data_IF_835565308198
#
_entry.id   IF_835565308198
#
_cell.length_a   1.000
_cell.length_b   1.000
_cell.length_c   1.000
_cell.angle_alpha   90.00
_cell.angle_beta   90.00
_cell.angle_gamma   90.00
#
_symmetry.space_group_name_H-M   'P 1'
#
loop_
_entity.id
_entity.type
_entity.pdbx_description
1 polymer ?
#
# COMPACT_ATOMS: atom_id res chain seq x y z
N UNK A 1 6.40 -13.71 -12.47
CA UNK A 1 7.63 -13.51 -11.28
C UNK A 1 7.43 -12.45 -10.73
N UNK A 2 7.70 -12.78 -9.50
CA UNK A 2 7.80 -11.24 -8.32
C UNK A 2 8.95 -10.59 -8.67
N UNK A 3 8.23 -9.35 -8.88
CA UNK A 3 9.01 -7.98 -8.91
C UNK A 3 8.71 -6.95 -8.37
N UNK A 4 9.23 -6.65 -7.35
CA UNK A 4 9.20 -5.75 -5.62
C UNK A 4 9.66 -4.48 -6.88
N UNK A 5 10.30 -4.08 -7.47
CA UNK A 5 9.99 -2.53 -7.70
C UNK A 5 9.33 -2.63 -9.04
N UNK A 6 8.53 -3.67 -9.47
CA UNK A 6 7.45 -3.09 -10.54
C UNK A 6 6.07 -2.86 -9.46
N UNK A 7 6.05 -3.87 -8.36
CA UNK A 7 4.97 -3.56 -6.97
C UNK A 7 4.96 -2.25 -6.98
N UNK A 8 6.02 -2.14 -6.25
CA UNK A 8 6.32 -0.24 -5.78
C UNK A 8 5.94 0.15 -6.68
N UNK A 9 5.76 0.32 -8.04
CA UNK A 9 5.40 1.57 -8.62
C UNK A 9 4.08 1.36 -9.36
N UNK A 10 3.04 0.39 -8.93
CA UNK A 10 1.67 0.24 -8.55
C UNK A 10 1.59 0.58 -7.78
N UNK A 11 1.70 0.39 -6.20
CA UNK A 11 1.38 0.89 -5.11
C UNK A 11 1.51 2.06 -4.93
N UNK A 12 2.89 2.89 -5.56
CA UNK A 12 3.11 4.32 -5.83
C UNK A 12 1.72 5.20 -6.20
N UNK A 13 1.08 4.85 -7.56
CA UNK A 13 0.26 4.97 -8.66
C UNK A 13 -1.12 5.03 -7.93
N UNK A 14 -1.39 3.75 -7.31
CA UNK A 14 -2.19 3.98 -6.32
C UNK A 14 -2.42 4.67 -5.71
N UNK A 15 -1.73 5.10 -4.33
CA UNK A 15 -1.71 5.64 -3.25
C UNK A 15 -1.90 6.97 -3.99
N UNK A 16 -1.06 7.67 -4.48
CA UNK A 16 -0.89 9.04 -5.56
C UNK A 16 -2.51 9.17 -6.17
N UNK A 17 -3.21 8.31 -7.09
CA UNK A 17 -5.09 8.38 -7.30
C UNK A 17 -5.67 8.64 -5.62
N UNK A 18 -5.75 8.03 -4.94
CA UNK A 18 -6.41 7.94 -3.46
C UNK A 18 -5.86 9.59 -3.13
N UNK A 19 -4.55 10.35 -2.97
CA UNK A 19 -4.33 11.54 -2.61
C UNK A 19 -5.02 12.64 -3.67
N UNK A 20 -5.33 12.52 -4.85
CA UNK A 20 -5.82 13.14 -6.00
C UNK A 20 -7.21 13.62 -5.47
N UNK A 21 -7.79 12.36 -4.83
CA UNK A 21 -9.59 12.45 -4.41
C UNK A 21 -9.60 12.75 -3.25
N UNK A 22 -8.86 12.34 -2.41
CA UNK A 22 -8.81 12.96 -1.02
C UNK A 22 -7.91 14.38 -0.43
N UNK A 23 -8.45 15.36 -0.52
CA UNK A 23 -8.14 16.65 -0.03
C UNK A 23 -6.86 17.06 0.95
N UNK A 24 -6.48 15.54 1.79
CA UNK A 24 -5.91 15.87 2.80
C UNK A 24 -4.93 14.71 3.16
N UNK A 25 -4.61 14.14 2.10
CA UNK A 25 -3.95 12.55 2.78
C UNK A 25 -2.19 12.42 3.02
N UNK A 26 -1.84 13.92 3.52
CA UNK A 26 -0.64 14.27 3.61
C UNK A 26 -0.32 14.88 4.92
N UNK A 27 0.68 13.94 5.74
CA UNK A 27 1.69 12.35 5.50
C UNK A 27 0.58 11.18 5.28
N UNK A 28 1.10 10.02 5.04
CA UNK A 28 0.73 8.72 4.81
C UNK A 28 1.30 8.30 6.04
N UNK A 29 0.75 7.72 6.21
CA UNK A 29 1.33 6.46 7.72
C UNK A 29 0.93 4.95 7.40
N UNK A 30 0.29 4.48 6.77
CA UNK A 30 0.18 3.02 6.55
C UNK A 30 -0.63 2.80 5.34
N UNK A 31 0.00 1.70 4.81
CA UNK A 31 -0.06 1.14 2.94
C UNK A 31 -0.78 -0.11 3.76
N UNK A 32 -2.18 -0.63 3.77
CA UNK A 32 -2.49 -1.76 4.17
C UNK A 32 -3.02 -2.79 2.75
N UNK A 33 -2.02 -4.09 2.87
CA UNK A 33 -1.85 -5.02 1.84
C UNK A 33 -2.36 -6.34 1.93
N UNK A 34 -2.96 -6.47 1.16
CA UNK A 34 -3.92 -8.06 1.42
C UNK A 34 -2.93 -8.90 0.63
N UNK A 35 -2.35 -10.18 0.50
CA UNK A 35 -1.40 -10.60 -0.44
C UNK A 35 -1.98 -12.26 0.03
N UNK A 36 -1.99 -12.62 -1.09
CA UNK A 36 -2.30 -14.26 -1.43
C UNK A 36 -0.98 -14.55 -1.07
N UNK A 37 -0.99 -16.61 -0.77
CA UNK A 37 0.15 -17.19 -0.34
C UNK A 37 1.46 -17.19 -0.82
N UNK A 38 1.41 -16.72 -1.79
CA UNK A 38 2.95 -16.80 -2.78
C UNK A 38 3.33 -15.71 -2.61
N UNK A 39 2.65 -14.62 -3.25
CA UNK A 39 2.94 -12.84 -2.68
C UNK A 39 3.15 -12.94 -1.18
N UNK A 40 2.67 -13.55 0.06
CA UNK A 40 3.04 -13.04 1.30
C UNK A 40 4.27 -13.85 1.67
N UNK A 41 4.90 -15.01 1.04
CA UNK A 41 6.27 -15.03 1.40
C UNK A 41 7.15 -14.05 0.84
N UNK A 42 6.94 -13.47 -0.41
CA UNK A 42 7.80 -12.58 -0.96
C UNK A 42 7.57 -11.54 -0.21
N UNK A 43 7.05 -11.01 1.04
CA UNK A 43 6.49 -9.50 1.30
C UNK A 43 7.86 -8.99 1.94
N UNK A 44 8.89 -9.82 2.36
CA UNK A 44 10.14 -9.40 2.76
C UNK A 44 10.63 -8.42 1.79
N UNK A 45 10.74 -9.21 0.26
CA UNK A 45 11.86 -8.26 -0.64
C UNK A 45 10.86 -7.05 -1.11
N UNK A 46 9.48 -7.21 -0.65
CA UNK A 46 8.54 -5.80 -0.93
C UNK A 46 8.90 -4.62 -0.37
N UNK A 47 9.37 -5.00 1.15
CA UNK A 47 9.50 -4.37 2.41
C UNK A 47 10.55 -3.68 1.75
N UNK A 48 12.14 -4.35 1.83
CA UNK A 48 12.90 -4.05 1.73
C UNK A 48 13.12 -3.08 0.56
N UNK A 49 12.43 -3.36 -0.98
CA UNK A 49 12.36 -2.86 -1.81
C UNK A 49 11.46 -1.12 -1.34
N UNK A 50 10.18 -1.07 -0.99
CA UNK A 50 9.63 -0.01 -0.41
C UNK A 50 10.16 1.27 0.26
N UNK A 51 10.90 0.36 1.28
CA UNK A 51 12.01 1.39 2.00
C UNK A 51 12.95 1.99 1.16
N UNK A 52 13.45 1.32 0.09
CA UNK A 52 14.56 2.11 -0.66
C UNK A 52 14.09 3.15 -1.71
N UNK A 53 12.46 2.96 -2.00
CA UNK A 53 12.26 3.73 -3.06
C UNK A 53 11.28 5.08 -2.61
N UNK A 54 10.78 4.69 -1.43
CA UNK A 54 10.14 5.94 -1.00
C UNK A 54 10.42 7.18 -0.53
N UNK A 55 11.42 7.32 -0.35
CA UNK A 55 12.38 8.25 0.13
C UNK A 55 12.10 9.82 -1.30
N UNK A 56 12.14 10.68 -0.93
CA UNK A 56 12.01 11.98 -1.70
C UNK A 56 10.39 11.78 -2.04
N UNK A 57 9.35 10.98 -1.85
CA UNK A 57 8.87 10.94 -2.67
C UNK A 57 7.45 11.44 -1.50
N UNK A 58 6.16 11.60 -1.81
CA UNK A 58 4.99 12.08 -0.72
C UNK A 58 4.63 10.42 0.30
N UNK A 59 5.00 9.23 -0.14
CA UNK A 59 5.41 7.71 0.93
C UNK A 59 6.24 7.49 1.33
N UNK A 60 7.36 9.25 1.45
CA UNK A 60 8.17 9.01 2.56
C UNK A 60 8.13 8.80 4.25
N UNK A 61 7.07 9.19 4.71
CA UNK A 61 6.58 8.69 5.98
C UNK A 61 5.34 6.81 5.94
N UNK A 62 5.53 6.55 4.57
CA UNK A 62 4.34 5.36 5.11
C UNK A 62 5.15 4.40 5.21
N UNK A 63 4.29 3.20 5.83
CA UNK A 63 5.12 1.91 5.93
C UNK A 63 4.17 1.08 5.27
N UNK A 64 4.72 -0.34 4.84
CA UNK A 64 3.94 -1.17 4.55
C UNK A 64 3.02 -2.25 5.59
N UNK A 65 1.74 -2.52 5.55
CA UNK A 65 1.29 -3.57 6.44
C UNK A 65 0.75 -4.63 5.69
N UNK A 66 1.49 -5.34 5.25
CA UNK A 66 1.05 -6.89 4.59
C UNK A 66 0.35 -7.91 5.26
N UNK A 67 -0.31 -8.63 4.82
CA UNK A 67 -1.27 -9.52 5.68
C UNK A 67 -1.69 -10.69 4.39
N UNK A 68 -1.53 -11.70 5.39
CA UNK A 68 -1.91 -13.46 4.16
C UNK A 68 -3.53 -13.03 4.53
N UNK A 69 -4.09 -13.08 3.07
CA UNK A 69 -5.48 -13.65 2.52
C UNK A 69 -5.53 -14.96 2.11
N UNK A 70 -5.76 -15.98 2.77
CA UNK A 70 -6.01 -17.27 1.53
C UNK A 70 -7.02 -17.34 0.97
N UNK A 71 -7.69 -16.37 0.59
CA UNK A 71 -8.93 -16.51 -0.53
C UNK A 71 -8.69 -15.23 -1.72
N UNK A 72 -7.26 -14.89 -1.56
CA UNK A 72 -6.43 -14.40 -2.71
C UNK A 72 -5.78 -15.27 -3.24
N UNK A 73 -6.01 -15.58 -4.81
CA UNK A 73 -5.00 -16.36 -5.68
C UNK A 73 -3.42 -15.72 -5.25
N UNK A 74 -2.69 -16.78 -4.72
CA UNK A 74 -1.58 -16.95 -4.89
C UNK A 74 0.01 -15.99 -4.93
N UNK A 75 -0.25 -15.47 -6.41
CA UNK A 75 0.14 -14.19 -7.29
C UNK A 75 -0.29 -12.71 -6.47
N UNK A 76 -1.31 -12.78 -5.81
CA UNK A 76 -2.29 -11.20 -5.75
C UNK A 76 -1.80 -10.90 -4.71
N UNK A 77 -1.43 -9.28 -4.91
CA UNK A 77 -1.13 -8.51 -3.66
C UNK A 77 -3.03 -7.11 -4.27
N UNK A 78 -3.44 -7.32 -3.15
CA UNK A 78 -4.67 -6.11 -2.93
C UNK A 78 -3.86 -5.04 -1.74
N UNK A 79 -4.33 -3.74 -2.32
CA UNK A 79 -4.00 -2.39 -1.64
C UNK A 79 -5.91 -2.19 -1.45
N UNK A 80 -5.64 -2.44 -0.02
CA UNK A 80 -7.10 -2.31 0.67
C UNK A 80 -7.36 -1.05 0.94
N UNK A 81 -6.36 0.07 1.79
CA UNK A 81 -6.65 1.18 1.81
C UNK A 81 -5.16 1.92 2.49
N UNK A 82 -5.61 3.30 2.42
CA UNK A 82 -4.28 4.01 2.94
C UNK A 82 -4.97 4.34 4.05
N UNK A 83 -3.94 4.58 5.33
CA UNK A 83 -4.15 5.59 6.54
C UNK A 83 -3.03 6.41 6.46
N UNK A 84 -3.92 7.59 7.28
CA UNK A 84 -3.11 8.70 7.91
C UNK A 84 -2.68 8.79 9.27
N UNK A 85 -2.12 9.97 9.61
CA UNK A 85 -1.65 9.61 10.98
C UNK A 85 -2.85 10.02 12.32
N UNK A 86 -2.60 9.66 13.45
CA UNK A 86 -3.18 9.40 13.81
C UNK A 86 -3.81 11.34 14.30
N UNK A 87 -5.03 12.17 14.31
CA UNK A 87 -5.37 13.26 14.62
C UNK A 87 -5.44 13.42 16.20
N UNK A 88 -4.55 13.71 16.96
CA UNK A 88 -4.98 14.63 17.93
C UNK A 88 -6.27 15.39 18.25
N UNK A 89 -6.52 16.34 17.72
CA UNK A 89 -7.87 17.17 17.44
C UNK A 89 -9.67 16.24 17.15
N UNK A 90 -9.33 15.84 16.62
CA UNK A 90 -10.58 14.52 16.11
C UNK A 90 -10.28 13.02 16.76
N UNK A 91 -9.13 12.55 17.44
CA UNK A 91 -9.12 11.70 18.13
C UNK A 91 -9.07 10.54 17.30
N UNK A 92 -8.98 10.21 15.76
CA UNK A 92 -9.21 9.64 14.96
C UNK A 92 -7.99 9.41 13.97
N UNK A 93 -7.70 8.50 13.30
CA UNK A 93 -7.28 7.98 11.88
C UNK A 93 -8.46 7.67 10.72
N UNK A 94 -8.02 8.08 9.85
CA UNK A 94 -9.03 8.14 8.64
C UNK A 94 -8.18 7.15 7.66
N UNK A 95 -8.57 6.39 7.36
CA UNK A 95 -8.83 4.95 6.63
C UNK A 95 -9.38 5.53 4.87
N UNK A 96 -8.73 5.55 3.86
CA UNK A 96 -8.95 5.98 2.65
C UNK A 96 -9.33 4.58 1.32
N UNK A 97 -10.15 4.04 1.28
CA UNK A 97 -9.79 2.69 0.46
C UNK A 97 -9.82 3.52 -1.20
N UNK A 98 -8.70 1.92 -1.06
CA UNK A 98 -8.07 2.57 -3.15
C UNK A 98 -9.16 1.48 -3.92
N UNK A 99 -9.23 2.80 -4.79
CA UNK A 99 -10.51 2.14 -5.50
C UNK A 99 -10.19 0.60 -7.04
N UNK A 100 -10.84 -0.13 -6.58
CA UNK A 100 -10.85 -1.57 -7.03
C UNK A 100 -9.86 -1.73 -8.60
N UNK A 101 -10.08 -1.11 -9.46
CA UNK A 101 -9.46 -1.12 -10.87
C UNK A 101 -7.78 -0.97 -10.34
N UNK A 102 -7.35 -0.21 -9.25
CA UNK A 102 -6.29 0.43 -8.98
C UNK A 102 -5.62 -0.53 -7.98
N UNK A 103 -6.57 -0.91 -6.56
CA UNK A 103 -6.31 -1.91 -5.61
C UNK A 103 -5.61 -3.50 -6.28
N UNK A 104 -5.76 -4.18 -7.14
CA UNK A 104 -5.22 -5.43 -7.67
C UNK A 104 -4.09 -4.86 -8.38
N UNK A 105 -2.67 -6.30 -7.83
CA UNK A 105 -1.65 -6.30 -8.55
C UNK A 105 -1.46 -7.80 -8.80
N UNK A 106 -1.31 -8.23 -9.66
CA UNK A 106 -1.23 -9.71 -10.60
C UNK A 106 0.22 -9.78 -10.82
N UNK A 107 0.91 -10.75 -10.83
CA UNK A 107 2.29 -10.72 -11.47
C UNK A 107 2.55 -12.62 -11.71
#
# INVERSE_FOLDING_TARGET
>A
MFDAGYICKKIYKAVYLVRLIGKSLDPVAYIHIKAGRGAFVEANELYEQFAKIKWNTPLSTADLEISLDESLAENVLKIEFVEDFFDDETGRTNKYPVHEEDSVIVF
#
